data_IF_332768517923
#
_entry.id   IF_332768517923
#
_cell.length_a   1.000
_cell.length_b   1.000
_cell.length_c   1.000
_cell.angle_alpha   90.00
_cell.angle_beta   90.00
_cell.angle_gamma   90.00
#
_symmetry.space_group_name_H-M   'P 1'
#
loop_
_entity.id
_entity.type
_entity.pdbx_description
1 polymer ?
#
# COMPACT_ATOMS: atom_id res chain seq x y z
N UNK A 1 4.11 22.84 -4.11
CA UNK A 1 3.41 22.17 -4.12
C UNK A 1 3.06 21.39 -2.51
N UNK A 2 1.94 20.80 -1.92
CA UNK A 2 2.29 19.63 -0.86
C UNK A 2 3.78 18.81 -0.80
N UNK A 3 3.67 18.37 -2.32
CA UNK A 3 4.80 17.57 -2.23
C UNK A 3 6.01 17.78 -2.04
N UNK A 4 6.52 19.36 -2.88
CA UNK A 4 7.73 19.90 -2.48
C UNK A 4 7.93 20.48 -1.01
N UNK A 5 7.19 20.31 -0.40
CA UNK A 5 7.63 20.87 0.77
C UNK A 5 7.65 19.62 1.80
N UNK A 6 6.83 18.88 1.77
CA UNK A 6 6.20 17.53 3.14
C UNK A 6 6.79 16.17 2.65
N UNK A 7 7.00 15.85 1.13
CA UNK A 7 7.18 14.70 0.67
C UNK A 7 5.33 14.13 0.62
N UNK A 8 4.44 14.35 0.55
CA UNK A 8 3.47 13.37 1.46
C UNK A 8 2.52 14.52 0.76
N UNK A 9 1.22 13.90 0.41
CA UNK A 9 -0.06 14.73 -0.02
C UNK A 9 -0.90 13.73 -0.51
N UNK A 10 -2.05 14.01 0.14
CA UNK A 10 -3.60 13.14 0.02
C UNK A 10 -4.47 13.73 -1.24
N UNK A 11 -5.08 12.89 -2.24
CA UNK A 11 -6.08 13.32 -3.27
C UNK A 11 -7.22 12.41 -3.20
N UNK A 12 -8.47 13.59 -2.72
CA UNK A 12 -9.58 12.60 -3.02
C UNK A 12 -10.00 12.11 -4.69
N UNK A 13 -10.15 11.42 -4.76
CA UNK A 13 -11.19 10.96 -5.84
C UNK A 13 -12.01 12.10 -6.87
N UNK A 14 -12.65 13.15 -5.96
CA UNK A 14 -13.52 14.02 -6.22
C UNK A 14 -12.90 14.95 -6.89
N UNK A 15 -11.59 15.16 -6.73
CA UNK A 15 -10.70 16.02 -6.59
C UNK A 15 -10.01 15.70 -8.28
N UNK A 16 -9.68 14.53 -8.23
CA UNK A 16 -8.80 14.17 -9.29
C UNK A 16 -10.06 14.05 -10.66
N UNK A 17 -10.87 13.17 -10.31
CA UNK A 17 -12.07 13.21 -11.61
C UNK A 17 -13.28 13.06 -11.09
N UNK A 18 -13.87 14.09 -10.89
CA UNK A 18 -15.67 14.08 -10.30
C UNK A 18 -16.51 12.85 -11.15
N UNK A 19 -16.36 12.95 -12.61
CA UNK A 19 -17.06 11.85 -12.91
C UNK A 19 -17.33 10.41 -12.37
N UNK A 20 -15.47 10.07 -11.92
CA UNK A 20 -15.33 9.36 -11.53
C UNK A 20 -15.79 8.83 -9.42
N UNK A 21 -16.22 9.86 -9.12
CA UNK A 21 -16.53 10.28 -7.73
C UNK A 21 -18.32 9.90 -7.82
N UNK A 22 -18.79 10.56 -9.20
CA UNK A 22 -20.11 10.33 -9.10
C UNK A 22 -20.45 8.86 -9.33
N UNK A 23 -19.51 8.23 -9.96
CA UNK A 23 -20.27 6.93 -10.40
C UNK A 23 -19.65 5.76 -9.27
N UNK A 24 -19.04 6.32 -8.60
CA UNK A 24 -18.56 5.39 -7.22
C UNK A 24 -20.22 5.99 -6.03
N UNK A 25 -20.32 7.08 -6.17
CA UNK A 25 -21.16 7.26 -4.92
C UNK A 25 -22.38 7.10 -6.00
N UNK A 26 -23.19 5.94 -6.84
CA UNK A 26 -23.81 5.21 -6.96
C UNK A 26 -24.11 3.89 -6.49
N UNK A 27 -23.29 3.64 -5.74
CA UNK A 27 -23.31 2.18 -5.00
C UNK A 27 -24.46 1.99 -4.01
N UNK A 28 -25.24 3.12 -3.31
CA UNK A 28 -26.18 2.67 -2.10
C UNK A 28 -27.32 2.76 -3.04
N UNK A 29 -27.64 3.17 -4.49
CA UNK A 29 -28.47 2.90 -5.66
C UNK A 29 -28.40 1.61 -6.15
N UNK A 30 -27.83 1.23 -6.62
CA UNK A 30 -27.33 -0.43 -7.15
C UNK A 30 -27.10 -1.50 -6.30
N UNK A 31 -26.52 -1.40 -4.67
CA UNK A 31 -26.21 -1.67 -3.92
C UNK A 31 -24.73 -2.65 -3.94
N UNK A 32 -23.98 -3.21 -4.88
CA UNK A 32 -22.84 -3.49 -6.10
C UNK A 32 -21.97 -2.60 -6.03
N UNK A 33 -20.40 -2.95 -5.85
CA UNK A 33 -19.47 -2.50 -6.56
C UNK A 33 -19.10 -2.61 -7.88
N UNK A 34 -18.99 -1.49 -8.35
CA UNK A 34 -18.91 -1.75 -10.03
C UNK A 34 -17.78 -1.39 -10.32
N UNK A 35 -17.19 -1.80 -11.79
CA UNK A 35 -15.86 -2.10 -12.52
C UNK A 35 -14.97 -0.75 -11.96
N UNK A 36 -15.70 0.28 -11.64
CA UNK A 36 -14.53 1.84 -11.38
C UNK A 36 -14.49 1.72 -9.90
N UNK A 37 -14.36 0.68 -8.78
CA UNK A 37 -13.82 0.56 -7.86
C UNK A 37 -12.41 0.08 -7.97
N UNK A 38 -12.34 -0.99 -8.82
CA UNK A 38 -10.87 -1.16 -9.43
C UNK A 38 -9.98 -0.20 -10.45
N UNK A 39 -10.59 0.06 -11.13
CA UNK A 39 -10.21 1.02 -12.08
C UNK A 39 -9.55 2.42 -10.63
N UNK A 40 -10.04 2.96 -10.10
CA UNK A 40 -9.73 4.20 -9.94
C UNK A 40 -8.43 3.77 -8.73
N UNK A 41 -8.07 1.98 -8.57
CA UNK A 41 -6.90 1.99 -7.81
C UNK A 41 -6.03 1.65 -8.67
N UNK A 42 -6.00 1.73 -10.34
CA UNK A 42 -5.34 1.81 -11.10
C UNK A 42 -4.60 2.88 -11.15
N UNK A 43 -4.74 4.19 -11.24
CA UNK A 43 -4.85 5.53 -11.66
C UNK A 43 -3.89 5.83 -11.05
N UNK A 44 -2.96 6.47 -12.18
CA UNK A 44 -0.98 7.13 -11.72
C UNK A 44 -1.71 8.69 -12.16
N UNK A 45 -2.09 9.30 -11.85
CA UNK A 45 -2.33 10.63 -12.44
C UNK A 45 -1.50 11.52 -12.44
N UNK A 46 0.16 11.35 -11.35
CA UNK A 46 0.86 11.71 -11.92
C UNK A 46 1.94 11.43 -12.23
N UNK A 47 2.17 10.36 -13.32
CA UNK A 47 2.93 9.02 -13.93
C UNK A 47 4.38 9.28 -12.74
N UNK A 48 3.59 8.47 -11.25
CA UNK A 48 4.48 8.22 -10.35
C UNK A 48 5.72 7.29 -11.00
N UNK A 49 6.97 7.33 -10.75
CA UNK A 49 7.83 5.92 -10.96
C UNK A 49 7.65 4.47 -9.89
N UNK A 50 6.41 4.85 -9.28
CA UNK A 50 6.97 3.74 -8.57
C UNK A 50 4.97 3.56 -8.00
N UNK A 51 3.93 2.40 -8.19
CA UNK A 51 3.11 2.60 -7.82
C UNK A 51 2.96 0.96 -6.83
N UNK A 52 1.79 1.04 -5.70
CA UNK A 52 1.39 0.16 -5.38
C UNK A 52 0.00 -0.16 -5.19
N UNK A 53 -0.80 -1.05 -5.16
CA UNK A 53 -1.74 -1.77 -5.37
C UNK A 53 -2.39 -3.07 -4.76
N UNK A 54 -3.34 -2.90 -4.75
CA UNK A 54 -3.91 -3.69 -3.45
C UNK A 54 -5.24 -4.54 -4.72
N UNK A 55 -5.63 -6.03 -4.59
CA UNK A 55 -6.39 -6.19 -4.86
C UNK A 55 -7.54 -6.98 -3.73
N UNK A 56 -8.81 -7.13 -4.17
CA UNK A 56 -9.50 -8.19 -3.03
C UNK A 56 -9.50 -9.22 -3.17
N UNK A 57 -9.02 -10.12 -4.23
CA UNK A 57 -8.94 -11.60 -4.71
C UNK A 57 -7.26 -12.04 -5.07
N UNK A 58 -6.84 -12.73 -4.59
CA UNK A 58 -5.39 -13.10 -5.15
C UNK A 58 -5.38 -13.71 -6.43
N UNK A 59 -6.69 -14.35 -6.71
CA UNK A 59 -6.43 -14.46 -8.20
C UNK A 59 -6.68 -13.48 -9.49
N UNK A 60 -7.09 -11.89 -8.96
CA UNK A 60 -6.82 -10.77 -10.14
C UNK A 60 -5.33 -10.15 -9.38
N UNK A 61 -4.33 -10.67 -8.75
CA UNK A 61 -3.12 -10.11 -8.47
C UNK A 61 -2.53 -9.72 -10.84
N UNK A 62 -2.39 -11.06 -11.36
CA UNK A 62 -1.91 -11.71 -12.46
C UNK A 62 -2.73 -10.64 -13.53
N UNK A 63 -3.74 -10.52 -13.47
CA UNK A 63 -4.41 -9.45 -14.25
C UNK A 63 -4.15 -7.59 -13.64
N UNK A 64 -3.53 -7.31 -12.71
CA UNK A 64 -3.36 -6.23 -12.40
C UNK A 64 -2.08 -6.23 -12.48
N UNK A 65 -0.81 -6.89 -12.24
CA UNK A 65 0.66 -7.48 -12.65
C UNK A 65 0.28 -6.99 -14.31
N UNK A 66 -0.23 -7.48 -14.94
CA UNK A 66 -0.34 -7.36 -16.49
C UNK A 66 -0.71 -6.52 -17.06
N UNK A 67 -1.57 -5.82 -16.31
CA UNK A 67 -2.13 -4.47 -16.80
C UNK A 67 -1.02 -3.07 -16.62
N UNK A 68 -0.06 -3.54 -15.66
CA UNK A 68 0.83 -2.25 -15.02
C UNK A 68 1.88 -2.75 -16.03
N UNK A 69 2.37 -4.35 -16.38
CA UNK A 69 3.21 -4.24 -17.19
C UNK A 69 2.91 -3.34 -18.80
N UNK A 70 1.40 -3.76 -19.33
CA UNK A 70 0.80 -3.30 -20.44
C UNK A 70 0.58 -1.41 -20.58
N UNK A 71 0.50 -0.96 -19.52
CA UNK A 71 0.87 0.30 -19.10
C UNK A 71 2.49 1.20 -19.36
N UNK A 72 3.27 0.42 -19.16
CA UNK A 72 4.71 0.65 -19.12
C UNK A 72 5.20 1.19 -18.07
N UNK A 73 4.40 0.83 -16.77
CA UNK A 73 5.06 0.88 -15.56
C UNK A 73 6.42 0.64 -14.88
N UNK A 74 7.32 2.01 -15.14
CA UNK A 74 8.89 0.75 -14.54
C UNK A 74 8.56 0.34 -13.06
N UNK A 75 7.85 0.38 -12.24
CA UNK A 75 8.36 -0.29 -10.67
C UNK A 75 6.71 -0.53 -11.02
N UNK A 76 6.04 -1.70 -9.82
CA UNK A 76 4.86 -1.48 -9.35
C UNK A 76 4.89 -2.63 -8.89
N UNK A 77 4.21 -2.74 -7.91
CA UNK A 77 3.37 -3.63 -7.15
C UNK A 77 2.17 -4.17 -6.61
N UNK A 78 1.49 -5.36 -6.87
CA UNK A 78 0.15 -6.03 -7.11
C UNK A 78 0.17 -7.10 -5.83
N UNK A 79 -0.56 -6.98 -4.89
CA UNK A 79 -0.68 -7.61 -3.84
C UNK A 79 -2.18 -7.94 -3.37
N UNK A 80 -2.61 -8.82 -2.26
CA UNK A 80 -3.73 -8.42 -1.89
C UNK A 80 -3.43 -7.76 -0.15
N UNK A 81 -3.62 -6.86 -0.10
CA UNK A 81 -3.86 -6.04 1.19
C UNK A 81 -4.76 -6.31 2.26
N UNK A 82 -4.80 -5.44 3.39
CA UNK A 82 -6.22 -5.96 4.15
C UNK A 82 -7.21 -4.83 3.81
N UNK A 83 -8.61 -5.45 4.01
CA UNK A 83 -9.69 -4.83 3.68
C UNK A 83 -9.77 -4.21 1.91
N UNK A 84 -8.67 -4.67 1.36
CA UNK A 84 -8.76 -4.07 -0.16
C UNK A 84 -7.66 -2.51 -0.30
N UNK A 85 -7.19 -2.46 1.31
CA UNK A 85 -6.10 -1.55 0.97
C UNK A 85 -4.78 -1.57 0.44
N UNK A 86 -4.16 -0.62 0.73
CA UNK A 86 -2.26 -1.05 0.34
C UNK A 86 -1.52 -1.39 1.52
N UNK A 87 -2.09 -2.70 2.17
CA UNK A 87 -0.89 -2.89 3.30
C UNK A 87 -0.84 -4.01 3.50
N UNK A 88 0.67 -4.73 3.71
CA UNK A 88 0.72 -5.67 4.08
C UNK A 88 0.05 -6.48 5.42
N UNK A 89 -0.07 -7.92 5.63
CA UNK A 89 -0.76 -8.85 6.40
C UNK A 89 0.24 -9.49 7.05
N UNK A 90 0.18 -9.35 7.91
CA UNK A 90 1.44 -9.77 9.02
C UNK A 90 0.89 -11.42 9.36
N UNK A 91 -0.62 -11.27 9.40
CA UNK A 91 -1.00 -12.82 10.01
C UNK A 91 -0.96 -13.56 8.43
N UNK A 92 -0.65 -13.61 7.37
CA UNK A 92 -1.08 -14.35 6.23
C UNK A 92 0.28 -14.41 5.09
N UNK A 93 0.18 -15.47 4.58
CA UNK A 93 0.81 -15.31 3.53
C UNK A 93 0.78 -14.73 2.54
N UNK A 94 1.47 -14.21 2.07
CA UNK A 94 1.23 -12.55 0.60
C UNK A 94 2.41 -13.34 -0.32
N UNK A 95 1.40 -13.19 -1.27
CA UNK A 95 1.99 -13.68 -3.09
C UNK A 95 2.14 -12.10 -3.61
N UNK A 96 3.27 -11.12 -3.79
CA UNK A 96 4.01 -10.41 -4.19
C UNK A 96 3.69 -10.12 -5.47
N UNK A 97 3.63 -9.92 -6.72
CA UNK A 97 3.75 -9.44 -7.80
C UNK A 97 4.45 -7.98 -8.25
N UNK A 98 5.42 -8.16 -8.37
CA UNK A 98 5.77 -6.26 -8.52
C UNK A 98 6.56 -6.73 -9.83
N UNK A 99 6.58 -5.56 -10.83
CA UNK A 99 7.49 -5.08 -11.68
C UNK A 99 8.74 -4.01 -11.17
N UNK A 100 9.90 -4.38 -11.12
CA UNK A 100 11.09 -3.78 -10.95
C UNK A 100 11.99 -3.21 -11.94
N UNK A 101 12.03 -2.31 -12.25
CA UNK A 101 13.07 -1.53 -13.54
C UNK A 101 12.19 -2.56 -14.74
N UNK A 102 11.16 -2.75 -15.16
CA UNK A 102 10.48 -3.32 -16.19
C UNK A 102 10.54 -4.91 -15.89
N UNK A 103 10.98 -5.62 -15.07
CA UNK A 103 11.29 -6.34 -14.38
C UNK A 103 10.39 -7.69 -13.90
N UNK A 104 9.99 -8.58 -14.38
CA UNK A 104 8.56 -9.48 -13.54
C UNK A 104 9.04 -10.20 -12.47
N UNK A 105 8.76 -9.70 -10.83
CA UNK A 105 9.56 -10.87 -9.92
C UNK A 105 8.08 -11.22 -9.09
N UNK A 106 8.11 -12.06 -8.75
CA UNK A 106 7.32 -13.05 -7.60
C UNK A 106 8.30 -13.64 -6.22
N UNK A 107 7.67 -12.73 -5.10
CA UNK A 107 8.15 -12.92 -4.18
C UNK A 107 6.59 -13.59 -3.25
N UNK A 108 6.89 -14.44 -2.03
CA UNK A 108 6.04 -14.51 -1.05
C UNK A 108 6.41 -14.29 0.25
N UNK A 109 5.88 -14.00 1.01
CA UNK A 109 6.29 -13.72 2.33
C UNK A 109 6.07 -14.72 3.49
N UNK A 110 6.49 -14.82 4.31
CA UNK A 110 6.53 -15.64 5.76
C UNK A 110 5.20 -15.07 6.61
N UNK A 111 3.85 -16.13 6.93
CA UNK A 111 3.16 -15.68 8.28
C UNK A 111 3.49 -15.64 9.52
N UNK A 112 3.68 -14.20 9.88
CA UNK A 112 4.36 -13.68 11.19
C UNK A 112 3.54 -13.65 12.20
N UNK A 113 2.15 -13.91 12.16
CA UNK A 113 1.73 -14.06 13.13
C UNK A 113 0.01 -14.35 13.31
N UNK A 114 -0.76 -13.31 14.11
CA UNK A 114 -2.77 -14.40 14.33
C UNK A 114 -3.11 -12.88 13.61
N UNK A 115 -4.19 -13.02 13.25
CA UNK A 115 -4.85 -11.86 12.87
C UNK A 115 -5.36 -10.70 14.05
N UNK A 116 -5.29 -9.61 13.92
CA UNK A 116 -5.30 -8.52 15.17
C UNK A 116 -7.13 -8.92 15.37
N UNK A 117 -7.55 -8.66 16.65
CA UNK A 117 -9.06 -8.49 17.58
C UNK A 117 -9.46 -6.96 16.09
N UNK A 118 -10.67 -7.09 16.08
CA UNK A 118 -11.48 -6.04 15.49
C UNK A 118 -11.73 -5.16 16.72
N UNK A 119 -11.27 -3.81 16.36
CA UNK A 119 -11.17 -2.84 16.89
C UNK A 119 -12.18 -1.63 16.09
N UNK A 120 -12.54 -1.01 17.15
CA UNK A 120 -13.12 0.84 16.57
C UNK A 120 -11.99 1.59 16.24
N UNK A 121 -11.59 2.00 15.11
CA UNK A 121 -10.88 2.78 14.55
C UNK A 121 -10.74 4.00 15.55
N UNK A 122 -9.55 4.43 15.94
CA UNK A 122 -9.75 5.71 16.94
C UNK A 122 -8.04 6.15 17.11
N UNK A 123 -8.49 7.51 16.29
CA UNK A 123 -6.82 8.39 15.94
C UNK A 123 -6.02 8.28 16.96
N UNK A 124 -6.19 8.61 18.09
CA UNK A 124 -5.35 8.60 18.86
C UNK A 124 -4.50 7.36 19.36
N UNK A 125 -5.54 6.29 19.24
CA UNK A 125 -4.58 5.17 19.55
C UNK A 125 -3.45 5.00 18.25
N UNK A 126 -4.05 5.45 17.05
CA UNK A 126 -2.30 5.29 16.01
C UNK A 126 -1.70 6.44 16.36
N UNK A 127 -2.00 7.69 16.49
CA UNK A 127 -1.27 8.72 17.15
C UNK A 127 0.38 7.99 18.27
N UNK A 128 -0.33 7.12 19.28
CA UNK A 128 0.06 6.72 20.48
C UNK A 128 1.07 4.91 19.84
N UNK A 129 0.37 4.50 19.19
CA UNK A 129 1.55 3.60 18.29
C UNK A 129 2.76 4.14 17.54
N UNK A 130 2.46 5.35 16.93
CA UNK A 130 3.45 5.67 15.78
C UNK A 130 3.95 6.99 17.19
N UNK A 131 3.93 6.66 18.06
CA UNK A 131 5.03 8.12 19.18
C UNK A 131 5.56 6.74 19.60
N UNK A 132 5.13 5.47 19.90
CA UNK A 132 5.56 4.41 21.12
C UNK A 132 4.94 4.73 22.61
N UNK A 133 3.76 5.09 22.26
CA UNK A 133 3.21 5.35 24.00
C UNK A 133 2.27 4.09 23.78
N UNK A 134 2.41 3.21 22.83
CA UNK A 134 1.53 1.90 23.16
C UNK A 134 2.40 1.00 22.16
N UNK A 135 2.41 0.04 22.78
CA UNK A 135 3.13 -1.22 21.85
C UNK A 135 1.73 -1.78 21.43
N UNK A 136 1.93 -2.28 19.70
CA UNK A 136 1.29 -2.85 18.91
C UNK A 136 2.17 -3.64 17.82
N UNK A 137 2.33 -4.45 18.14
CA UNK A 137 3.02 -5.87 17.12
C UNK A 137 2.55 -5.71 16.00
N UNK A 138 1.18 -6.23 15.72
CA UNK A 138 0.91 -6.16 14.34
C UNK A 138 0.69 -4.72 13.93
N UNK A 139 0.40 -3.63 14.14
CA UNK A 139 0.55 -2.43 13.54
C UNK A 139 1.81 -2.39 13.08
N UNK A 140 3.20 -2.28 13.90
CA UNK A 140 4.41 -2.42 13.25
C UNK A 140 4.40 -3.46 12.26
N UNK A 141 4.63 -4.73 12.58
CA UNK A 141 4.88 -5.75 11.36
C UNK A 141 3.95 -5.35 9.83
N UNK A 142 2.79 -4.78 9.84
CA UNK A 142 1.83 -4.09 8.77
C UNK A 142 2.81 -2.84 8.47
N UNK A 143 2.92 -1.81 9.25
CA UNK A 143 3.64 -0.63 8.56
C UNK A 143 4.91 -0.80 8.04
N UNK A 144 5.84 -1.71 8.77
CA UNK A 144 7.38 -2.32 8.57
C UNK A 144 7.29 -2.47 7.27
N UNK A 145 6.44 -3.82 6.80
CA UNK A 145 6.11 -4.95 6.06
C UNK A 145 5.46 -3.80 4.35
N UNK A 146 4.88 -3.05 4.70
CA UNK A 146 4.12 -2.11 3.84
C UNK A 146 5.33 -1.03 3.12
N UNK A 147 5.84 -0.97 4.32
CA UNK A 147 6.95 -0.11 3.87
C UNK A 147 8.30 -0.53 2.97
N UNK A 148 8.73 -2.38 3.84
CA UNK A 148 9.71 -2.46 2.79
C UNK A 148 9.24 -3.34 1.40
N UNK A 149 7.47 -3.45 1.04
CA UNK A 149 7.48 -3.78 -0.52
C UNK A 149 7.52 -2.36 -1.07
N UNK A 150 7.13 -1.16 -0.36
CA UNK A 150 7.83 -0.02 -1.38
C UNK A 150 9.02 0.64 -1.35
N UNK A 151 9.61 0.18 -0.13
CA UNK A 151 11.07 0.70 -0.80
C UNK A 151 12.01 -0.97 -2.04
N UNK A 152 11.40 -2.20 -1.63
CA UNK A 152 11.81 -2.59 -2.35
C UNK A 152 11.29 -2.90 -4.33
N UNK A 153 10.15 -2.64 -3.89
CA UNK A 153 9.38 -2.50 -5.72
C UNK A 153 10.32 -1.15 -6.45
N UNK A 154 10.59 -0.02 -5.00
CA UNK A 154 11.07 1.91 -6.08
C UNK A 154 12.45 1.23 -6.19
N UNK A 155 13.13 0.17 -6.03
CA UNK A 155 14.54 0.18 -6.22
C UNK A 155 15.39 0.70 -4.87
N UNK A 156 15.01 1.23 -4.11
CA UNK A 156 15.99 1.79 -2.73
C UNK A 156 16.45 0.50 -2.11
N UNK A 157 16.09 -0.80 -2.40
CA UNK A 157 16.89 -2.06 -1.88
C UNK A 157 17.04 -2.80 -2.66
N UNK A 158 17.83 -3.83 -2.25
CA UNK A 158 18.36 -4.78 -3.36
C UNK A 158 17.50 -6.22 -3.24
N UNK A 159 16.82 -6.15 -1.88
CA UNK A 159 16.21 -7.85 -2.08
C UNK A 159 15.00 -7.18 -0.98
N UNK A 160 14.46 -8.24 -0.66
CA UNK A 160 12.82 -7.91 0.35
C UNK A 160 13.55 -8.15 1.61
N UNK A 161 14.57 -8.55 1.96
CA UNK A 161 15.14 -8.78 3.01
C UNK A 161 16.06 -7.44 3.82
N UNK A 162 16.61 -6.77 2.96
CA UNK A 162 17.20 -5.69 3.04
C UNK A 162 16.35 -4.64 3.11
N UNK A 163 14.96 -4.59 2.00
CA UNK A 163 13.69 -3.83 2.74
C UNK A 163 13.23 -3.72 3.89
N UNK A 164 13.12 -4.85 4.44
CA UNK A 164 12.53 -4.99 5.90
C UNK A 164 13.54 -4.47 6.54
N UNK A 165 14.77 -4.48 6.14
CA UNK A 165 16.02 -4.40 7.98
C UNK A 165 15.84 -2.49 7.63
N UNK A 166 15.32 -1.99 6.10
CA UNK A 166 15.62 -0.39 6.11
C UNK A 166 14.00 0.07 6.71
N UNK A 167 13.19 -0.99 6.49
CA UNK A 167 11.87 0.01 7.28
C UNK A 167 12.10 -0.48 8.41
N UNK A 168 12.38 -1.48 8.96
CA UNK A 168 12.49 -1.43 10.52
C UNK A 168 13.56 -0.45 11.18
N UNK A 169 13.69 -0.02 10.69
CA UNK A 169 15.37 0.95 10.65
C UNK A 169 14.48 2.32 10.64
N UNK A 170 13.93 2.79 10.13
CA UNK A 170 12.89 3.92 9.72
C UNK A 170 11.58 4.16 10.87
N UNK A 171 11.54 2.78 11.29
CA UNK A 171 10.69 2.61 11.92
C UNK A 171 11.41 3.40 13.34
N UNK A 172 12.20 2.60 13.92
CA UNK A 172 13.12 2.72 14.78
C UNK A 172 13.18 4.47 14.90
N UNK A 173 13.75 5.00 13.79
CA UNK A 173 14.20 6.11 13.90
C UNK A 173 13.38 7.41 13.41
N UNK A 174 11.76 7.06 13.54
CA UNK A 174 10.46 7.95 13.05
C UNK A 174 10.88 9.21 13.66
N UNK A 175 10.94 9.18 15.35
CA UNK A 175 10.91 10.40 16.05
C UNK A 175 11.58 11.39 16.07
N UNK A 176 12.88 11.16 15.16
CA UNK A 176 13.80 12.09 14.86
C UNK A 176 13.50 12.98 13.51
N UNK A 177 12.26 12.09 12.73
CA UNK A 177 11.99 12.68 11.68
C UNK A 177 10.67 13.83 12.09
N UNK A 178 9.91 13.78 13.27
CA UNK A 178 9.35 15.15 13.64
C UNK A 178 9.61 16.25 14.23
N UNK A 179 10.61 16.07 14.74
CA UNK A 179 11.95 17.56 15.11
C UNK A 179 12.66 17.90 14.21
N UNK A 180 12.63 17.76 13.00
CA UNK A 180 13.17 18.14 12.14
C UNK A 180 12.16 18.72 10.73
#
# INVERSE_FOLDING_TARGET
TQLNQHNFSFMPIAQLCQPLHELIQLRPLFGLRSPVHTLCRLLNPLAAHCTLQSVFHPAYADTHHGAAQQLGESNAAVFKGDAGEVEYRPQARVKLHILRNGESIQHTTNRLGEAPQPLTPNAKHLLDVWRGQSENTYAEQAITGTAAIALYTSAHAESMDAAMQAAQTMWRQREELLGS
#
